data_IF_070992015090
#
_entry.id   IF_070992015090
#
_cell.length_a   1.000
_cell.length_b   1.000
_cell.length_c   1.000
_cell.angle_alpha   90.00
_cell.angle_beta   90.00
_cell.angle_gamma   90.00
#
_symmetry.space_group_name_H-M   'P 1'
#
loop_
_entity.id
_entity.type
_entity.pdbx_description
1 polymer ?
#
# COMPACT_ATOMS: atom_id res chain seq x y z
N UNK A 1 -4.63 -14.25 27.36
CA UNK A 1 -4.67 -15.40 26.12
C UNK A 1 -3.82 -14.38 25.11
N UNK A 2 -2.97 -14.78 24.72
CA UNK A 2 -1.88 -13.49 24.18
C UNK A 2 -1.37 -14.09 23.36
N UNK A 3 -1.08 -15.67 23.24
CA UNK A 3 -0.62 -16.18 22.44
C UNK A 3 -0.96 -16.35 20.80
N UNK A 4 -1.78 -15.71 20.40
CA UNK A 4 -2.39 -15.86 19.13
C UNK A 4 -1.59 -14.85 17.90
N UNK A 5 -1.46 -13.60 18.73
CA UNK A 5 -0.62 -12.70 17.26
C UNK A 5 0.76 -13.62 16.90
N UNK A 6 1.79 -13.93 18.58
CA UNK A 6 2.67 -14.58 17.73
C UNK A 6 2.53 -15.95 16.89
N UNK A 7 1.75 -16.11 17.52
CA UNK A 7 1.46 -17.63 16.52
C UNK A 7 1.01 -17.16 15.28
N UNK A 8 0.23 -16.04 14.85
CA UNK A 8 -0.26 -16.14 13.86
C UNK A 8 0.64 -15.46 13.01
N UNK A 9 1.99 -14.12 13.45
CA UNK A 9 2.83 -13.99 12.81
C UNK A 9 3.18 -15.26 12.42
N UNK A 10 3.79 -16.57 13.14
CA UNK A 10 4.59 -17.38 13.22
C UNK A 10 4.51 -18.03 11.60
N UNK A 11 2.92 -18.40 11.50
CA UNK A 11 2.19 -19.24 10.66
C UNK A 11 2.57 -18.63 9.23
N UNK A 12 2.13 -17.35 9.38
CA UNK A 12 1.94 -16.12 7.74
C UNK A 12 3.19 -16.45 7.71
N UNK A 13 4.84 -15.53 8.38
CA UNK A 13 5.85 -16.13 8.10
C UNK A 13 6.40 -17.35 7.34
N UNK A 14 6.09 -18.29 8.29
CA UNK A 14 6.42 -19.80 7.85
C UNK A 14 5.90 -20.18 6.21
N UNK A 15 4.32 -20.17 6.04
CA UNK A 15 3.51 -20.26 4.79
C UNK A 15 4.20 -19.14 3.58
N UNK A 16 4.89 -17.98 3.47
CA UNK A 16 4.97 -17.34 3.12
C UNK A 16 6.50 -16.68 2.85
N UNK A 17 7.10 -17.00 3.30
CA UNK A 17 8.29 -16.69 3.66
C UNK A 17 8.63 -14.70 3.77
N UNK A 18 7.98 -14.44 4.42
CA UNK A 18 8.16 -12.98 4.87
C UNK A 18 8.03 -12.43 5.92
N UNK A 19 9.13 -11.48 6.08
CA UNK A 19 9.90 -11.13 7.27
C UNK A 19 8.69 -11.22 8.63
N UNK A 20 9.20 -11.27 9.62
CA UNK A 20 8.31 -11.10 10.85
C UNK A 20 7.84 -9.59 11.11
N UNK A 21 9.06 -8.90 10.96
CA UNK A 21 8.81 -7.54 11.31
C UNK A 21 7.30 -6.99 9.99
N UNK A 22 7.99 -6.69 8.82
CA UNK A 22 6.63 -6.82 7.74
C UNK A 22 4.75 -7.23 8.24
N UNK A 23 4.93 -8.01 9.02
CA UNK A 23 3.71 -8.84 9.49
C UNK A 23 3.15 -8.00 11.06
N UNK A 24 4.13 -7.48 11.81
CA UNK A 24 4.12 -6.63 12.84
C UNK A 24 3.93 -5.49 12.46
N UNK A 25 3.84 -4.56 11.82
CA UNK A 25 3.97 -3.35 11.03
C UNK A 25 2.47 -3.72 9.91
N UNK A 26 2.14 -4.48 9.62
CA UNK A 26 0.73 -4.85 9.09
C UNK A 26 -0.21 -5.04 9.91
N UNK A 27 -0.13 -5.79 10.65
CA UNK A 27 -0.57 -5.87 12.48
C UNK A 27 -1.11 -4.59 13.13
N UNK A 28 -0.25 -3.86 13.03
CA UNK A 28 -0.20 -2.38 14.40
C UNK A 28 -1.11 -1.61 13.24
N UNK A 29 -0.66 -1.30 12.02
CA UNK A 29 -1.15 -0.41 10.78
C UNK A 29 -2.70 -0.48 10.55
N UNK A 30 -3.44 -2.24 10.95
CA UNK A 30 -4.58 -2.86 10.42
C UNK A 30 -5.47 -2.36 12.41
N UNK A 31 -4.70 -2.32 13.26
CA UNK A 31 -5.68 -2.29 14.72
C UNK A 31 -5.60 -1.38 15.05
N UNK A 32 -4.79 0.18 14.27
CA UNK A 32 -5.14 1.56 14.26
C UNK A 32 -6.86 1.58 13.14
N UNK A 33 -6.42 1.22 11.78
CA UNK A 33 -7.23 1.54 11.32
C UNK A 33 -8.80 0.98 11.80
N UNK A 34 -8.97 -0.13 12.21
CA UNK A 34 -9.60 -0.57 12.66
C UNK A 34 -10.35 -0.22 14.02
N UNK A 35 -9.13 0.53 14.89
CA UNK A 35 -9.74 1.27 15.94
C UNK A 35 -9.83 2.72 15.63
N UNK A 36 -9.73 3.37 15.18
CA UNK A 36 -10.18 4.69 14.22
C UNK A 36 -11.88 4.64 13.59
N UNK A 37 -11.83 3.27 13.21
CA UNK A 37 -13.46 3.32 12.82
C UNK A 37 -14.27 2.90 13.83
N UNK A 38 -13.58 2.60 14.64
CA UNK A 38 -14.66 2.61 16.01
C UNK A 38 -15.26 4.21 16.56
N UNK A 39 -14.09 4.90 16.78
CA UNK A 39 -14.12 6.02 17.37
C UNK A 39 -14.85 6.99 16.11
N UNK A 40 -15.83 7.97 16.28
CA UNK A 40 -16.65 8.63 15.34
C UNK A 40 -16.25 10.14 14.65
N UNK A 41 -14.84 9.98 15.49
CA UNK A 41 -13.69 11.10 15.10
C UNK A 41 -13.09 10.48 14.24
N UNK A 42 -12.32 11.48 13.44
CA UNK A 42 -10.88 11.01 12.50
C UNK A 42 -9.89 11.48 13.36
N UNK A 43 -9.61 10.45 14.15
CA UNK A 43 -8.76 10.14 14.99
C UNK A 43 -7.26 9.47 14.92
N UNK A 44 -5.72 9.94 14.64
CA UNK A 44 -4.42 9.65 14.44
C UNK A 44 -4.20 8.47 15.70
N UNK A 45 -4.12 7.40 15.38
CA UNK A 45 -4.05 5.83 16.34
C UNK A 45 -2.71 5.20 15.89
N UNK A 46 -1.97 5.30 16.84
CA UNK A 46 -0.43 4.61 16.45
C UNK A 46 -0.82 3.27 17.37
N UNK A 47 -0.49 2.01 17.17
CA UNK A 47 -0.46 0.56 17.69
C UNK A 47 1.27 0.25 17.33
N UNK A 48 1.46 -0.16 19.32
CA UNK A 48 2.48 -0.58 18.64
C UNK A 48 2.23 -1.86 19.50
N UNK A 49 3.97 -2.95 19.11
CA UNK A 49 3.23 -4.30 19.24
C UNK A 49 4.63 -4.69 20.00
N UNK A 50 4.81 -5.49 21.19
CA UNK A 50 5.89 -6.07 21.31
C UNK A 50 6.05 -7.44 21.27
N UNK A 51 7.18 -7.54 20.63
CA UNK A 51 7.76 -8.64 19.22
C UNK A 51 7.85 -10.05 20.12
N UNK A 52 8.06 -9.89 21.71
CA UNK A 52 8.37 -11.26 22.41
C UNK A 52 7.40 -11.69 23.10
N UNK A 53 6.29 -10.49 23.25
CA UNK A 53 5.23 -10.82 24.44
C UNK A 53 3.86 -11.20 23.95
N UNK A 54 4.42 -10.34 22.59
CA UNK A 54 2.30 -10.34 21.86
C UNK A 54 1.62 -9.39 22.42
N UNK A 55 1.58 -8.37 23.33
CA UNK A 55 0.97 -7.36 24.03
C UNK A 55 1.20 -6.34 23.00
N UNK A 56 0.35 -5.58 23.07
CA UNK A 56 -0.02 -4.38 22.25
C UNK A 56 -0.80 -3.25 22.84
N UNK A 57 -0.14 -2.44 22.64
CA UNK A 57 -1.03 -0.75 23.35
C UNK A 57 -1.04 -0.13 21.93
N UNK A 58 -2.07 0.62 22.03
CA UNK A 58 -2.77 1.92 21.60
C UNK A 58 -2.54 3.31 22.12
N UNK A 59 -1.88 3.99 21.16
CA UNK A 59 -2.04 5.22 21.63
C UNK A 59 -2.70 6.14 20.51
N UNK A 60 -3.43 6.86 21.23
CA UNK A 60 -4.10 8.08 19.99
C UNK A 60 -2.71 9.50 20.43
N UNK A 61 -2.73 9.80 19.08
CA UNK A 61 -1.60 11.18 18.73
C UNK A 61 -2.05 12.01 18.35
N UNK A 62 -1.53 13.34 18.91
CA UNK A 62 -1.85 14.60 18.67
C UNK A 62 -0.75 15.60 18.14
N UNK A 63 -0.54 16.48 17.55
CA UNK A 63 0.54 17.29 17.02
C UNK A 63 0.34 18.43 17.53
N UNK A 64 1.60 19.01 18.35
CA UNK A 64 1.74 19.72 19.26
C UNK A 64 2.16 21.25 18.98
N UNK A 65 1.03 22.01 18.59
CA UNK A 65 1.07 23.76 18.05
C UNK A 65 1.26 24.46 18.91
N UNK A 66 2.36 25.51 18.50
CA UNK A 66 2.10 26.90 19.18
C UNK A 66 0.87 27.82 19.92
N UNK A 67 0.89 28.40 21.22
CA UNK A 67 -0.43 28.22 21.65
C UNK A 67 -0.57 29.89 20.95
N UNK A 68 0.02 30.61 19.84
CA UNK A 68 -0.03 31.94 19.19
C UNK A 68 -0.26 32.13 18.16
N UNK A 69 -0.50 30.82 17.96
CA UNK A 69 -0.52 30.10 15.87
C UNK A 69 -2.55 30.60 16.06
N UNK A 70 -2.85 31.31 15.28
CA UNK A 70 -4.65 31.65 14.97
C UNK A 70 -5.15 30.64 14.08
N UNK A 71 -4.67 29.64 13.75
CA UNK A 71 -5.08 28.95 12.69
C UNK A 71 -4.85 27.40 13.46
N UNK A 72 -5.96 26.72 13.66
CA UNK A 72 -5.97 25.17 13.93
C UNK A 72 -6.94 24.91 13.07
N UNK A 73 -6.21 24.08 11.72
CA UNK A 73 -6.79 23.69 10.60
C UNK A 73 -7.39 22.35 11.08
N UNK A 74 -6.95 21.26 11.67
CA UNK A 74 -7.60 20.27 12.94
C UNK A 74 -7.45 20.26 14.02
N UNK A 75 -8.84 20.62 14.55
CA UNK A 75 -9.00 20.25 15.95
C UNK A 75 -9.12 18.68 16.67
N UNK A 76 -8.92 17.52 15.87
CA UNK A 76 -9.02 16.26 15.85
C UNK A 76 -7.26 15.81 16.03
N UNK A 77 -7.05 16.34 15.21
CA UNK A 77 -5.14 15.94 14.91
C UNK A 77 -3.83 17.00 15.55
N UNK A 78 -4.73 18.02 16.42
CA UNK A 78 -3.59 19.06 16.85
C UNK A 78 -3.99 19.55 18.33
N UNK A 79 -3.12 19.92 18.87
CA UNK A 79 -3.14 19.91 20.23
C UNK A 79 -2.31 21.42 20.39
N UNK A 80 -3.04 22.88 21.10
CA UNK A 80 -1.81 23.51 22.13
C UNK A 80 -0.91 23.31 22.65
N UNK A 81 0.03 24.01 22.98
CA UNK A 81 0.93 23.53 23.76
C UNK A 81 0.19 23.28 25.22
N UNK A 82 -0.30 24.21 25.90
CA UNK A 82 -1.20 24.04 27.25
C UNK A 82 -2.08 23.05 27.41
N UNK A 83 -2.78 22.63 26.03
CA UNK A 83 -3.40 21.17 26.41
C UNK A 83 -2.52 19.91 26.09
N UNK A 84 -1.77 19.84 25.61
CA UNK A 84 -0.63 19.16 25.13
C UNK A 84 0.27 18.53 26.83
N UNK A 85 0.58 19.61 26.91
CA UNK A 85 1.15 19.49 28.66
C UNK A 85 0.31 18.91 29.90
N UNK A 86 -1.00 19.15 29.96
CA UNK A 86 -2.05 18.16 30.74
C UNK A 86 -2.19 16.91 30.27
N UNK A 87 -1.72 16.57 29.05
CA UNK A 87 -1.37 14.85 28.60
C UNK A 87 -0.01 14.72 28.71
N UNK A 88 0.66 15.05 28.14
CA UNK A 88 2.07 14.90 28.34
C UNK A 88 3.17 16.10 29.11
N UNK A 89 3.65 15.91 30.34
CA UNK A 89 4.43 16.89 31.00
C UNK A 89 5.55 17.32 30.37
N UNK A 90 6.38 16.22 29.44
CA UNK A 90 7.38 16.40 28.34
C UNK A 90 6.95 16.88 26.91
N UNK A 91 6.00 17.56 26.92
CA UNK A 91 5.57 18.22 25.66
C UNK A 91 6.21 19.04 25.07
N UNK A 92 6.64 19.56 23.96
CA UNK A 92 7.68 20.08 23.42
C UNK A 92 6.53 20.33 21.67
N UNK A 93 6.53 22.23 21.70
CA UNK A 93 6.08 22.38 20.01
C UNK A 93 6.87 21.67 18.72
N UNK A 94 5.74 21.35 17.89
CA UNK A 94 6.42 20.37 16.64
C UNK A 94 6.46 19.19 16.78
N UNK A 95 6.33 18.32 18.26
CA UNK A 95 6.23 17.43 18.37
C UNK A 95 5.07 16.18 18.61
N UNK A 96 4.81 15.08 18.64
CA UNK A 96 3.54 14.24 18.83
C UNK A 96 3.30 14.12 20.61
N UNK A 97 2.23 14.25 20.96
CA UNK A 97 1.66 13.81 22.17
C UNK A 97 0.92 12.84 21.76
N UNK A 98 0.97 11.19 22.96
CA UNK A 98 0.26 10.08 22.99
C UNK A 98 -0.31 10.01 24.18
N UNK A 99 -1.83 9.70 23.88
CA UNK A 99 -2.39 9.15 25.13
C UNK A 99 -2.91 7.57 24.61
N UNK A 100 -2.90 6.76 25.97
CA UNK A 100 -3.53 5.11 25.80
C UNK A 100 -4.67 5.22 25.43
N UNK A 101 -5.55 4.47 24.87
CA UNK A 101 -6.76 4.31 24.18
C UNK A 101 -6.89 3.02 24.28
N UNK A 102 -8.21 2.75 24.51
CA UNK A 102 -8.84 1.49 24.23
C UNK A 102 -8.89 0.82 23.28
N UNK A 103 -8.22 0.07 22.85
CA UNK A 103 -8.00 -0.95 21.15
C UNK A 103 -9.21 -1.41 20.80
N UNK A 104 -9.36 -2.00 19.92
CA UNK A 104 -10.29 -3.32 19.25
C UNK A 104 -9.47 -4.67 19.79
N UNK A 105 -10.16 -5.14 20.34
CA UNK A 105 -9.70 -6.90 20.24
C UNK A 105 -9.00 -7.80 18.80
N UNK A 106 -7.79 -7.71 19.15
CA UNK A 106 -6.94 -8.60 18.14
C UNK A 106 -7.87 -9.96 17.09
N UNK A 107 -8.20 -10.54 18.50
CA UNK A 107 -8.97 -11.52 18.44
C UNK A 107 -9.98 -12.18 17.33
N UNK A 108 -10.72 -10.57 17.33
CA UNK A 108 -11.73 -10.90 16.15
C UNK A 108 -11.34 -10.22 14.56
N UNK A 109 -10.26 -9.42 14.56
CA UNK A 109 -9.80 -9.42 13.32
C UNK A 109 -8.52 -9.66 12.66
N UNK A 110 -7.71 -10.41 14.07
CA UNK A 110 -6.54 -10.91 13.43
C UNK A 110 -6.24 -11.83 12.40
N UNK A 111 -7.18 -12.79 12.06
CA UNK A 111 -7.45 -13.50 11.08
C UNK A 111 -7.42 -12.54 9.67
N UNK A 112 -8.59 -11.86 9.56
CA UNK A 112 -8.64 -11.20 8.11
C UNK A 112 -7.74 -9.80 8.11
N UNK A 113 -6.93 -9.77 9.09
CA UNK A 113 -5.48 -8.67 8.91
C UNK A 113 -4.86 -9.70 8.45
N UNK A 114 -4.20 -10.63 9.45
CA UNK A 114 -3.23 -11.67 8.52
C UNK A 114 -3.80 -12.34 7.39
N UNK A 115 -4.55 -12.42 6.58
CA UNK A 115 -5.18 -12.79 5.46
C UNK A 115 -4.38 -11.66 4.35
N UNK A 116 -5.26 -10.16 4.67
CA UNK A 116 -5.49 -9.11 3.81
C UNK A 116 -3.36 -8.74 3.64
N UNK A 117 -2.84 -8.85 4.97
CA UNK A 117 -1.17 -8.41 4.69
C UNK A 117 -0.41 -9.77 4.46
N UNK A 118 -0.73 -10.46 4.21
CA UNK A 118 -0.21 -12.03 3.33
C UNK A 118 -0.44 -11.68 1.67
N UNK A 119 -2.40 -11.42 1.15
CA UNK A 119 -2.17 -11.04 0.17
C UNK A 119 -1.32 -9.63 -0.49
N UNK A 120 -1.38 -8.55 0.60
CA UNK A 120 -0.34 -7.76 0.15
C UNK A 120 0.78 -7.52 -0.09
N UNK A 121 2.00 -8.43 0.96
CA UNK A 121 3.46 -8.74 0.57
C UNK A 121 3.46 -9.87 -0.26
N UNK A 122 2.35 -11.21 -0.66
CA UNK A 122 2.43 -11.72 -2.02
C UNK A 122 2.37 -10.77 -3.50
N UNK A 123 1.79 -9.92 -3.23
CA UNK A 123 1.41 -8.90 -4.58
C UNK A 123 2.36 -7.92 -4.75
N UNK A 124 3.49 -7.58 -3.55
CA UNK A 124 4.54 -6.65 -3.48
C UNK A 124 5.27 -7.97 -3.88
N UNK A 125 5.63 -9.18 -3.56
CA UNK A 125 6.62 -9.90 -4.05
C UNK A 125 6.70 -10.14 -5.72
N UNK A 126 5.40 -10.46 -5.95
CA UNK A 126 5.15 -10.64 -7.59
C UNK A 126 5.44 -9.67 -8.31
N UNK A 127 5.31 -8.47 -7.87
CA UNK A 127 5.33 -7.44 -8.28
C UNK A 127 6.82 -6.89 -8.45
N UNK A 128 7.34 -7.14 -7.16
CA UNK A 128 9.30 -6.50 -7.44
C UNK A 128 9.85 -7.98 -8.60
N UNK A 129 8.99 -8.89 -8.58
CA UNK A 129 10.18 -9.89 -9.55
C UNK A 129 9.96 -9.56 -11.16
N UNK A 130 8.14 -9.01 -11.11
CA UNK A 130 8.36 -8.19 -12.68
C UNK A 130 8.82 -7.31 -12.81
N UNK A 131 9.07 -6.39 -11.58
CA UNK A 131 9.72 -5.46 -11.92
C UNK A 131 11.59 -5.96 -12.47
N UNK A 132 11.92 -5.92 -11.66
CA UNK A 132 13.38 -7.16 -11.98
C UNK A 132 13.51 -7.81 -13.10
N UNK A 133 12.55 -8.31 -13.51
CA UNK A 133 12.17 -9.09 -14.81
C UNK A 133 12.66 -8.33 -16.03
N UNK A 134 11.69 -6.99 -16.01
CA UNK A 134 11.15 -5.89 -17.14
C UNK A 134 12.23 -4.95 -17.43
N UNK A 135 13.06 -4.74 -16.26
CA UNK A 135 13.79 -3.53 -16.04
C UNK A 135 14.84 -3.87 -17.15
N UNK A 136 15.41 -4.50 -17.65
CA UNK A 136 16.21 -4.26 -18.51
C UNK A 136 15.45 -4.82 -20.33
N UNK A 137 14.32 -4.64 -19.70
CA UNK A 137 13.50 -4.60 -21.41
C UNK A 137 12.79 -3.38 -21.48
N UNK A 138 12.67 -2.61 -20.79
CA UNK A 138 12.61 -1.23 -21.58
C UNK A 138 13.07 -0.67 -22.47
N UNK A 139 11.73 -0.08 -23.43
CA UNK A 139 11.81 -0.06 -24.40
C UNK A 139 12.20 -1.07 -25.82
N UNK A 140 11.60 -2.58 -25.22
CA UNK A 140 11.37 -3.40 -25.73
C UNK A 140 10.01 -3.63 -26.81
N UNK A 141 9.70 -4.25 -27.61
CA UNK A 141 8.73 -5.08 -28.26
C UNK A 141 8.09 -6.17 -27.06
N UNK A 142 6.92 -5.79 -26.22
CA UNK A 142 6.47 -6.96 -25.89
C UNK A 142 5.02 -7.24 -25.97
N UNK A 143 4.75 -8.84 -26.14
CA UNK A 143 3.76 -9.11 -26.26
C UNK A 143 2.56 -9.19 -25.43
N UNK A 144 1.06 -9.07 -25.35
CA UNK A 144 0.32 -9.70 -23.82
C UNK A 144 -1.06 -9.83 -24.63
N UNK A 145 -1.91 -10.27 -23.81
CA UNK A 145 -3.26 -10.88 -24.52
C UNK A 145 -3.85 -9.65 -23.46
N UNK A 146 -4.78 -8.76 -24.33
CA UNK A 146 -6.20 -8.03 -23.26
C UNK A 146 -6.93 -8.68 -22.24
N UNK A 147 -6.65 -8.22 -21.09
CA UNK A 147 -7.46 -9.09 -20.06
C UNK A 147 -9.04 -8.28 -19.80
N UNK A 148 -8.41 -6.93 -19.41
CA UNK A 148 -9.94 -6.06 -19.43
C UNK A 148 -10.08 -4.81 -19.75
N UNK A 149 -11.08 -3.86 -19.81
CA UNK A 149 -10.70 -2.46 -20.22
C UNK A 149 -11.52 -1.85 -19.37
N UNK A 150 -11.05 -0.88 -19.04
CA UNK A 150 -11.34 0.31 -18.28
C UNK A 150 -11.31 1.56 -18.89
N UNK A 151 -11.81 2.85 -18.37
CA UNK A 151 -12.20 3.91 -18.82
C UNK A 151 -10.77 4.88 -18.87
N UNK A 152 -9.68 4.92 -18.25
CA UNK A 152 -8.36 4.81 -18.55
C UNK A 152 -7.45 4.51 -19.21
N UNK A 153 -7.77 2.86 -19.75
CA UNK A 153 -7.05 2.08 -20.66
C UNK A 153 -7.03 0.78 -20.67
N UNK A 154 -6.31 -0.02 -20.81
CA UNK A 154 -6.39 -1.61 -21.46
C UNK A 154 -5.03 -1.84 -20.40
N UNK A 155 -5.70 -3.17 -19.88
CA UNK A 155 -5.07 -4.33 -19.28
C UNK A 155 -4.59 -5.33 -19.84
N UNK A 156 -3.17 -5.60 -20.21
CA UNK A 156 -2.92 -6.65 -20.61
C UNK A 156 -1.80 -7.64 -19.97
N UNK A 157 -1.88 -9.09 -20.27
CA UNK A 157 -1.17 -10.16 -19.43
C UNK A 157 0.30 -10.22 -20.14
N UNK A 158 0.97 -10.21 -20.18
CA UNK A 158 2.30 -10.41 -20.67
C UNK A 158 2.68 -11.51 -20.59
N UNK A 159 1.86 -12.46 -19.74
CA UNK A 159 2.71 -13.98 -19.44
C UNK A 159 3.48 -13.59 -18.11
N UNK A 160 3.96 -14.98 -17.82
CA UNK A 160 4.49 -15.40 -16.18
C UNK A 160 4.31 -14.20 -14.89
N UNK A 161 2.47 -14.55 -15.18
CA UNK A 161 2.00 -13.48 -14.00
C UNK A 161 2.34 -11.37 -14.25
N UNK A 162 2.91 -11.58 -15.17
CA UNK A 162 3.34 -10.25 -15.58
C UNK A 162 1.86 -9.44 -15.92
N UNK A 163 1.50 -8.36 -15.10
CA UNK A 163 0.32 -7.52 -15.77
C UNK A 163 1.34 -6.13 -16.38
N UNK A 164 0.29 -5.65 -16.98
CA UNK A 164 0.74 -4.22 -17.83
C UNK A 164 -0.09 -3.12 -17.99
N UNK A 165 -0.40 -2.24 -18.39
CA UNK A 165 -1.00 -1.03 -18.36
C UNK A 165 -0.80 -0.38 -19.51
N UNK A 166 -1.43 -0.35 -20.31
CA UNK A 166 -1.52 0.73 -22.20
C UNK A 166 -2.52 1.74 -21.79
N UNK A 167 -2.26 2.71 -21.38
CA UNK A 167 -2.95 4.04 -21.42
C UNK A 167 -3.38 4.35 -22.73
N UNK A 168 -5.18 4.55 -22.50
CA UNK A 168 -5.69 5.32 -23.66
C UNK A 168 -5.24 6.50 -25.01
N UNK A 169 -4.26 7.37 -24.29
CA UNK A 169 -3.91 8.49 -24.74
C UNK A 169 -2.41 7.55 -25.57
N UNK A 170 -1.76 6.54 -25.25
CA UNK A 170 -0.49 5.31 -25.78
C UNK A 170 -1.30 4.21 -26.76
N UNK A 171 -2.61 4.73 -27.28
CA UNK A 171 -3.16 3.18 -28.18
C UNK A 171 -3.06 4.11 -29.69
N UNK A 172 -3.06 3.48 -30.64
CA UNK A 172 -3.94 3.94 -32.12
C UNK A 172 -4.96 4.52 -32.21
N UNK A 173 -4.87 5.57 -32.47
CA UNK A 173 -6.21 6.54 -32.80
C UNK A 173 -7.28 5.19 -33.35
N UNK A 174 -8.25 5.06 -33.00
CA UNK A 174 -9.52 4.41 -33.58
C UNK A 174 -9.27 2.74 -33.97
N UNK A 175 -8.39 2.50 -33.48
CA UNK A 175 -8.09 0.67 -33.29
C UNK A 175 -9.05 0.08 -32.48
N UNK A 176 -9.61 -1.02 -33.21
CA UNK A 176 -10.79 -1.48 -32.16
C UNK A 176 -10.16 -2.24 -31.41
N UNK A 177 -9.45 -2.35 -29.79
CA UNK A 177 -9.20 -3.68 -29.06
C UNK A 177 -10.12 -4.01 -28.00
N UNK A 178 -10.02 -5.47 -27.99
CA UNK A 178 -11.25 -6.33 -27.66
C UNK A 178 -10.65 -7.17 -26.22
N UNK A 179 -11.30 -7.50 -25.26
CA UNK A 179 -10.77 -8.43 -24.21
C UNK A 179 -10.55 -9.76 -24.94
N UNK A 180 -9.18 -10.21 -24.54
CA UNK A 180 -8.69 -11.57 -25.79
C UNK A 180 -7.95 -11.33 -26.84
N UNK A 181 -7.99 -9.99 -26.81
CA UNK A 181 -7.31 -9.80 -28.54
C UNK A 181 -5.90 -9.52 -28.05
N UNK A 182 -4.63 -10.12 -28.89
CA UNK A 182 -3.37 -10.47 -28.79
C UNK A 182 -2.70 -8.97 -28.79
N UNK A 183 -1.75 -8.44 -28.12
CA UNK A 183 -1.99 -6.54 -28.64
C UNK A 183 0.46 -7.28 -28.68
N UNK A 184 0.79 -6.14 -29.73
CA UNK A 184 2.31 -5.83 -29.56
C UNK A 184 2.18 -4.60 -28.95
N UNK A 185 3.00 -4.07 -28.05
CA UNK A 185 3.31 -2.93 -27.61
C UNK A 185 4.76 -2.48 -27.39
N UNK A 186 5.73 -1.49 -27.10
CA UNK A 186 6.87 -1.39 -26.90
C UNK A 186 6.84 -0.87 -25.23
N UNK A 187 7.28 -1.43 -24.26
CA UNK A 187 7.54 -1.18 -22.60
C UNK A 187 7.88 0.01 -22.63
N UNK A 188 7.22 1.29 -22.30
CA UNK A 188 7.67 2.35 -22.51
C UNK A 188 8.49 2.96 -20.41
N UNK A 189 7.73 2.96 -19.89
CA UNK A 189 8.38 3.00 -18.25
C UNK A 189 7.62 2.00 -17.39
N UNK A 190 8.61 1.92 -16.09
CA UNK A 190 8.03 0.84 -14.83
C UNK A 190 7.61 1.86 -13.71
N UNK A 191 6.09 1.84 -13.48
CA UNK A 191 5.47 2.31 -12.11
C UNK A 191 5.82 1.83 -10.88
N UNK A 192 6.17 2.09 -10.09
CA UNK A 192 6.90 1.43 -8.72
C UNK A 192 5.09 1.77 -7.82
N UNK A 193 4.38 2.53 -8.32
CA UNK A 193 3.19 2.69 -7.47
C UNK A 193 2.03 1.99 -7.24
N UNK A 194 1.87 1.27 -5.50
CA UNK A 194 1.28 0.70 -5.12
C UNK A 194 0.10 -0.25 -5.78
N UNK A 195 -0.63 1.48 -6.61
CA UNK A 195 -1.90 1.01 -7.19
C UNK A 195 -1.93 0.91 -8.47
N UNK A 196 -1.77 -0.68 -8.77
CA UNK A 196 -2.16 -1.05 -10.41
C UNK A 196 -0.37 -1.42 -10.69
N UNK A 197 -1.07 -2.32 -12.32
CA UNK A 197 0.58 -3.07 -12.91
C UNK A 197 1.98 -2.10 -12.92
N UNK A 198 2.54 -2.81 -12.48
CA UNK A 198 3.85 -2.03 -12.57
C UNK A 198 4.49 -1.73 -14.30
N UNK A 199 4.12 -2.29 -15.48
CA UNK A 199 4.58 -2.37 -16.60
C UNK A 199 3.55 -1.31 -17.41
N UNK A 200 4.25 -0.18 -17.70
CA UNK A 200 3.76 1.14 -18.66
C UNK A 200 3.59 0.64 -20.13
N UNK A 201 2.53 0.47 -20.92
CA UNK A 201 2.84 0.19 -22.53
C UNK A 201 2.68 1.21 -23.28
N UNK A 202 3.09 1.32 -24.15
CA UNK A 202 2.98 2.60 -25.55
C UNK A 202 3.07 1.69 -27.21
N UNK A 203 1.90 2.01 -27.94
CA UNK A 203 1.63 1.83 -29.30
C UNK A 203 1.99 3.34 -30.36
N UNK A 204 2.35 4.42 -29.36
CA UNK A 204 2.46 5.24 -30.56
C UNK A 204 3.93 6.21 -30.40
N UNK A 205 4.96 5.57 -29.76
CA UNK A 205 5.57 5.84 -29.77
C UNK A 205 6.97 5.53 -30.75
N UNK A 206 7.49 6.39 -31.65
CA UNK A 206 7.82 5.91 -33.01
C UNK A 206 9.19 4.47 -32.71
N UNK A 207 9.90 4.20 -31.70
CA UNK A 207 10.54 3.44 -31.20
C UNK A 207 9.92 2.41 -31.63
N UNK A 208 8.29 2.06 -31.19
CA UNK A 208 7.34 0.76 -31.73
C UNK A 208 7.25 0.61 -33.15
N UNK A 209 7.54 1.53 -33.89
CA UNK A 209 7.58 1.31 -35.56
C UNK A 209 9.10 0.57 -35.66
N UNK A 210 10.20 1.35 -35.18
CA UNK A 210 11.80 0.62 -35.18
C UNK A 210 11.55 -0.84 -35.44
N UNK A 211 11.34 -1.62 -34.09
CA UNK A 211 11.35 -2.75 -32.93
C UNK A 211 10.36 -3.54 -33.79
N UNK A 212 9.14 -3.26 -35.00
CA UNK A 212 8.30 -3.94 -35.65
C UNK A 212 8.73 -4.36 -36.68
N UNK A 213 9.55 -3.34 -37.25
CA UNK A 213 10.35 -4.01 -38.69
C UNK A 213 11.75 -4.27 -38.13
N UNK A 214 12.33 -4.14 -37.30
CA UNK A 214 13.51 -4.97 -37.17
C UNK A 214 13.62 -6.41 -37.18
#
# INVERSE_FOLDING_TARGET
MDADIIQVVDAVSTAKDVEREVIFDAIESAIASATKKKYAEDIDVNVRIDRQTGHYKTYRRWFVFADDSRELEEPDFELRLIDAVEIDASAQIGEYVEQEIESIDFDRIGAQIAKQVIVQKVREAEKQKTIDLYHDKVGQLVGGVVKRLDRSGYYLDLGNNAEAFLPRRETIPKEPIRPQDRLKAILKEINIDLKGPPLILSRVQPSFLIELFK
#
